data_IF_576871253041
#
_entry.id   IF_576871253041
#
_cell.length_a   1.000
_cell.length_b   1.000
_cell.length_c   1.000
_cell.angle_alpha   90.00
_cell.angle_beta   90.00
_cell.angle_gamma   90.00
#
_symmetry.space_group_name_H-M   'P 1'
#
loop_
_entity.id
_entity.type
_entity.pdbx_description
1 polymer ?
#
# COMPACT_ATOMS: atom_id res chain seq x y z
N UNK A 1 3.89 21.32 -14.07
CA UNK A 1 3.60 19.78 -12.99
C UNK A 1 5.41 19.74 -13.15
N UNK A 2 5.90 19.24 -12.55
CA UNK A 2 7.25 18.81 -11.88
C UNK A 2 7.73 18.36 -12.38
N UNK A 3 9.30 18.24 -13.23
CA UNK A 3 9.48 17.32 -13.59
C UNK A 3 10.27 16.38 -13.61
N UNK A 4 11.17 14.88 -13.67
CA UNK A 4 11.76 14.16 -13.22
C UNK A 4 13.15 14.73 -12.92
N UNK A 5 13.60 15.92 -13.55
CA UNK A 5 14.68 16.66 -14.19
C UNK A 5 14.81 17.21 -13.25
N UNK A 6 13.80 18.10 -12.98
CA UNK A 6 13.80 19.18 -11.43
C UNK A 6 13.83 18.26 -10.12
N UNK A 7 13.18 17.29 -10.12
CA UNK A 7 13.19 16.32 -9.21
C UNK A 7 14.64 15.76 -8.89
N UNK A 8 15.34 15.60 -9.49
CA UNK A 8 16.94 14.87 -9.59
C UNK A 8 17.40 16.10 -9.50
N UNK A 9 17.61 17.25 -9.60
CA UNK A 9 18.51 18.17 -9.26
C UNK A 9 17.76 18.72 -7.25
N UNK A 10 16.56 18.81 -7.19
CA UNK A 10 16.58 19.22 -5.79
C UNK A 10 17.17 18.04 -4.72
N UNK A 11 17.09 16.92 -4.95
CA UNK A 11 17.81 15.65 -4.58
C UNK A 11 19.31 16.16 -4.36
N UNK A 12 19.90 16.29 -5.56
CA UNK A 12 21.27 16.56 -5.51
C UNK A 12 22.00 15.30 -5.12
N UNK A 13 23.48 14.66 -4.80
CA UNK A 13 24.48 13.77 -4.46
C UNK A 13 24.91 13.74 -3.26
N UNK A 14 24.48 14.67 -2.47
CA UNK A 14 25.69 15.15 -1.40
C UNK A 14 25.02 15.39 -0.26
N UNK A 15 23.76 15.79 -0.37
CA UNK A 15 22.98 16.27 1.51
C UNK A 15 22.43 14.81 1.40
N UNK A 16 21.64 14.81 3.12
CA UNK A 16 20.47 14.49 3.58
C UNK A 16 19.69 14.34 2.93
N UNK A 17 18.67 13.61 2.36
CA UNK A 17 17.16 13.66 1.56
C UNK A 17 16.50 12.90 2.08
N UNK A 18 14.80 13.67 1.80
CA UNK A 18 13.75 13.07 2.07
C UNK A 18 13.02 13.24 1.44
N UNK A 19 11.91 12.18 1.18
CA UNK A 19 10.72 13.06 0.11
C UNK A 19 9.72 12.70 1.26
N UNK A 20 9.06 14.12 0.97
CA UNK A 20 7.40 14.08 1.86
C UNK A 20 6.57 14.00 1.30
N UNK A 21 5.46 13.08 1.05
CA UNK A 21 4.34 13.09 0.67
C UNK A 21 2.85 13.84 1.31
N UNK A 22 1.79 13.30 1.63
CA UNK A 22 0.62 13.86 2.53
C UNK A 22 1.27 14.20 3.90
N UNK A 23 2.32 13.36 4.35
CA UNK A 23 2.52 13.69 6.34
C UNK A 23 1.76 12.84 6.92
N UNK A 24 0.87 12.08 5.93
CA UNK A 24 0.06 10.91 7.05
C UNK A 24 0.48 9.99 8.25
N UNK A 25 1.57 9.37 7.72
CA UNK A 25 2.27 8.73 8.32
C UNK A 25 4.30 8.98 8.19
N UNK A 26 4.41 10.31 8.83
CA UNK A 26 5.50 11.46 8.34
C UNK A 26 6.09 10.44 9.57
N UNK A 27 5.85 9.99 10.83
CA UNK A 27 6.47 9.30 12.29
C UNK A 27 6.79 8.05 11.91
N UNK A 28 6.74 7.06 10.88
CA UNK A 28 6.95 5.92 10.41
C UNK A 28 8.38 5.45 10.80
N UNK A 29 8.77 5.19 11.31
CA UNK A 29 10.41 4.02 10.81
C UNK A 29 11.21 5.08 11.82
N UNK A 30 10.45 5.96 12.91
CA UNK A 30 11.10 6.90 13.19
C UNK A 30 11.69 8.74 13.02
N UNK A 31 12.68 8.99 13.86
CA UNK A 31 12.97 10.40 13.41
C UNK A 31 13.87 10.54 12.20
N UNK A 32 13.64 11.95 11.73
CA UNK A 32 14.92 11.93 10.22
C UNK A 32 16.27 12.71 11.27
N UNK A 33 17.12 12.38 10.14
CA UNK A 33 18.74 13.20 10.70
C UNK A 33 18.45 14.50 10.79
N UNK A 34 18.95 15.41 11.79
CA UNK A 34 18.44 16.58 11.42
C UNK A 34 19.33 17.27 10.49
N UNK A 35 19.11 18.01 9.57
CA UNK A 35 19.53 18.63 8.50
C UNK A 35 19.18 18.24 7.47
N UNK A 36 18.36 17.03 7.45
CA UNK A 36 17.70 16.58 6.20
C UNK A 36 17.15 17.25 5.15
N UNK A 37 17.43 17.52 4.15
CA UNK A 37 16.88 18.53 2.97
C UNK A 37 15.27 17.46 2.98
N UNK A 38 14.28 18.25 2.92
CA UNK A 38 12.55 17.96 2.43
C UNK A 38 12.14 18.34 1.22
N UNK A 39 12.21 17.23 0.13
CA UNK A 39 11.59 17.53 -1.25
C UNK A 39 10.22 17.14 -1.94
N UNK A 40 9.49 17.21 -2.50
CA UNK A 40 8.17 16.88 -3.27
C UNK A 40 8.62 16.12 -4.23
N UNK A 41 8.23 15.09 -4.54
CA UNK A 41 7.50 14.15 -5.64
C UNK A 41 6.88 15.04 -6.73
N UNK A 42 7.34 14.72 -8.16
CA UNK A 42 6.45 15.15 -9.40
C UNK A 42 4.61 14.49 -8.90
N UNK A 43 3.71 15.48 -9.23
CA UNK A 43 2.17 15.21 -9.05
C UNK A 43 1.52 14.85 -10.14
N UNK A 44 0.51 14.56 -10.12
CA UNK A 44 -0.55 14.32 -11.46
C UNK A 44 -0.36 12.93 -12.32
N UNK A 45 -1.83 12.67 -13.19
CA UNK A 45 -1.48 11.93 -13.98
C UNK A 45 -0.71 12.15 -15.27
N UNK A 46 0.09 11.29 -15.89
CA UNK A 46 1.38 11.57 -16.80
C UNK A 46 0.53 11.10 -18.20
N UNK A 47 0.07 9.33 -17.53
CA UNK A 47 -0.64 8.87 -18.85
C UNK A 47 -0.94 8.19 -18.41
N UNK A 48 -2.50 7.18 -19.03
CA UNK A 48 -3.62 6.29 -18.73
C UNK A 48 -3.74 5.81 -19.89
N UNK A 49 -3.72 4.32 -19.54
CA UNK A 49 -4.42 3.32 -20.52
C UNK A 49 -5.10 2.55 -20.41
N UNK A 50 -6.27 2.65 -20.18
CA UNK A 50 -7.44 2.03 -19.49
C UNK A 50 -7.10 0.53 -19.58
N UNK A 51 -7.40 -0.10 -21.23
CA UNK A 51 -7.12 -0.57 -22.00
C UNK A 51 -6.19 -1.92 -21.71
N UNK A 52 -4.89 -1.59 -21.14
CA UNK A 52 -3.55 -1.91 -20.47
C UNK A 52 -3.92 -2.59 -19.12
N UNK A 53 -4.97 -1.32 -18.67
CA UNK A 53 -5.16 -1.61 -17.07
C UNK A 53 -3.60 -0.57 -16.19
N UNK A 54 -3.10 0.48 -16.84
CA UNK A 54 -2.26 0.86 -16.30
C UNK A 54 -2.36 2.61 -16.28
N UNK A 55 -2.13 2.93 -14.87
CA UNK A 55 -1.72 4.33 -14.98
C UNK A 55 0.02 4.80 -15.02
N UNK A 56 0.42 5.52 -15.62
CA UNK A 56 1.74 6.58 -14.80
C UNK A 56 1.42 7.58 -14.68
N UNK A 57 1.85 7.85 -13.19
CA UNK A 57 1.41 9.08 -12.38
C UNK A 57 2.31 9.47 -11.58
N UNK A 58 2.77 10.80 -11.18
CA UNK A 58 3.61 11.41 -10.36
C UNK A 58 3.59 10.95 -8.78
N UNK A 59 4.69 9.89 -8.29
CA UNK A 59 4.34 9.64 -6.95
C UNK A 59 3.92 10.50 -5.84
N UNK A 60 3.92 12.03 -6.06
CA UNK A 60 3.39 13.12 -4.64
C UNK A 60 2.05 13.29 -4.88
N UNK A 61 1.31 12.17 -6.26
CA UNK A 61 0.01 12.63 -6.09
C UNK A 61 -0.83 11.94 -5.08
N UNK A 62 -1.77 12.99 -4.72
CA UNK A 62 -3.00 12.11 -3.65
C UNK A 62 -3.51 10.73 -3.78
N UNK A 63 -3.72 9.95 -3.39
CA UNK A 63 -4.82 9.01 -3.55
C UNK A 63 -5.94 9.06 -4.41
N UNK A 64 -6.52 9.88 -3.35
CA UNK A 64 -8.33 10.57 -3.50
C UNK A 64 -8.08 11.37 -4.87
N UNK A 65 -6.74 12.20 -5.29
CA UNK A 65 -6.89 12.60 -6.65
C UNK A 65 -6.79 11.21 -7.71
N UNK A 66 -5.52 10.72 -7.57
CA UNK A 66 -5.50 9.46 -8.42
C UNK A 66 -7.20 8.32 -8.45
N UNK A 67 -7.85 8.48 -7.67
CA UNK A 67 -9.30 7.86 -7.68
C UNK A 67 -9.94 8.21 -8.26
N UNK A 68 -10.72 9.49 -8.19
CA UNK A 68 -11.45 10.27 -8.70
C UNK A 68 -11.14 10.27 -10.01
N UNK A 69 -10.10 10.54 -10.89
CA UNK A 69 -9.50 10.17 -12.07
C UNK A 69 -9.30 9.01 -12.55
N UNK A 70 -9.60 7.51 -12.01
CA UNK A 70 -9.88 6.50 -12.42
C UNK A 70 -11.37 5.72 -12.29
N UNK A 71 -12.04 7.11 -11.53
CA UNK A 71 -13.25 6.28 -11.30
C UNK A 71 -14.36 6.46 -12.80
N UNK A 72 -14.26 7.87 -13.15
CA UNK A 72 -14.51 7.97 -14.57
C UNK A 72 -14.70 6.83 -15.88
N UNK A 73 -13.65 6.09 -15.53
CA UNK A 73 -13.28 4.86 -16.48
C UNK A 73 -13.65 3.25 -15.61
N UNK A 74 -14.25 3.51 -14.46
CA UNK A 74 -14.80 2.19 -13.56
C UNK A 74 -13.12 1.57 -13.28
N UNK A 75 -12.29 2.38 -13.02
CA UNK A 75 -10.77 1.53 -12.54
C UNK A 75 -10.81 1.55 -11.20
N UNK A 76 -9.74 1.36 -10.49
CA UNK A 76 -9.03 1.42 -9.25
C UNK A 76 -7.68 1.23 -9.10
N UNK A 77 -6.73 1.41 -8.19
CA UNK A 77 -5.67 0.73 -7.66
C UNK A 77 -5.80 0.32 -6.73
N UNK A 78 -5.43 -0.80 -6.28
CA UNK A 78 -5.18 -1.57 -5.11
C UNK A 78 -3.89 -0.98 -3.94
N UNK A 79 -4.47 0.57 -3.85
CA UNK A 79 -3.25 1.06 -2.47
C UNK A 79 -3.92 1.41 -1.60
N UNK A 80 -3.52 0.82 -0.53
CA UNK A 80 -4.09 1.49 1.00
C UNK A 80 -4.03 2.94 1.16
N UNK A 81 -4.39 3.61 1.91
CA UNK A 81 -4.06 4.87 2.34
C UNK A 81 -5.31 5.81 2.77
N UNK A 82 -4.37 7.23 4.12
CA UNK A 82 -5.43 7.82 3.99
C UNK A 82 -5.99 8.98 2.82
N UNK A 83 -7.21 9.48 2.62
CA UNK A 83 -7.69 10.66 1.60
C UNK A 83 -5.90 11.63 1.23
N UNK A 84 -5.59 11.94 2.17
CA UNK A 84 -4.51 12.85 2.00
C UNK A 84 -2.91 12.44 1.63
N UNK A 85 -3.21 10.73 1.47
CA UNK A 85 -1.70 9.93 1.24
C UNK A 85 -1.37 10.05 -0.31
N UNK A 86 -0.03 10.35 -0.39
CA UNK A 86 0.51 10.25 -2.16
C UNK A 86 0.46 8.85 -1.94
N UNK A 87 0.61 8.72 -3.67
CA UNK A 87 1.06 7.43 -4.35
C UNK A 87 2.11 6.75 -3.79
N UNK A 88 3.19 7.43 -4.07
CA UNK A 88 4.80 7.45 -3.46
C UNK A 88 4.73 7.14 -1.88
N UNK A 89 4.19 7.60 -1.31
CA UNK A 89 3.77 7.80 0.36
C UNK A 89 3.47 6.01 0.84
N UNK A 90 2.26 5.68 0.24
CA UNK A 90 1.73 4.60 0.20
C UNK A 90 1.72 3.16 0.08
N UNK A 91 2.97 3.83 -1.42
CA UNK A 91 4.02 2.55 -2.09
C UNK A 91 5.34 2.38 -0.41
N UNK A 92 5.67 3.16 -0.22
CA UNK A 92 7.05 3.65 0.40
C UNK A 92 7.00 3.19 1.96
N UNK A 93 5.64 3.04 2.51
CA UNK A 93 5.08 2.48 3.43
C UNK A 93 4.53 1.22 3.10
N UNK A 94 4.37 0.89 1.92
CA UNK A 94 3.79 -0.29 1.46
C UNK A 94 2.74 -0.92 2.87
N UNK A 95 1.50 -0.37 2.96
CA UNK A 95 0.57 -0.63 3.42
C UNK A 95 0.01 -1.76 2.52
N UNK A 96 -1.28 -2.75 3.39
CA UNK A 96 -1.85 -3.27 2.27
C UNK A 96 -3.52 -2.82 2.79
N UNK A 97 -4.26 -2.87 1.95
CA UNK A 97 -5.67 -2.61 2.23
C UNK A 97 -5.78 -4.41 2.88
N UNK A 98 -7.37 -4.05 3.65
CA UNK A 98 -7.85 -5.25 4.26
C UNK A 98 -8.95 -5.67 3.10
N UNK A 99 -8.71 -5.56 1.86
CA UNK A 99 -9.34 -6.04 1.08
C UNK A 99 -8.03 -7.38 -0.09
N UNK A 100 -6.85 -7.05 0.81
CA UNK A 100 -5.68 -7.25 0.40
C UNK A 100 -5.99 -9.33 0.42
N UNK A 101 -6.31 -10.35 0.20
CA UNK A 101 -6.61 -11.20 0.09
C UNK A 101 -7.66 -11.36 -1.39
N UNK A 102 -8.16 -10.27 -1.62
CA UNK A 102 -8.83 -9.94 -3.12
C UNK A 102 -8.44 -9.57 -4.30
N UNK A 103 -7.78 -8.18 -3.62
CA UNK A 103 -6.72 -7.46 -4.65
C UNK A 103 -5.56 -7.58 -4.85
N UNK A 104 -4.76 -8.36 -3.87
CA UNK A 104 -3.27 -8.48 -3.67
C UNK A 104 -2.75 -7.09 -2.63
N UNK A 105 -1.23 -7.39 -2.73
CA UNK A 105 -0.36 -6.54 -2.04
C UNK A 105 0.04 -5.01 -2.67
N UNK A 106 0.45 -4.54 -1.92
CA UNK A 106 1.10 -3.29 -2.58
C UNK A 106 1.83 -2.84 -3.54
N UNK A 107 2.75 -4.30 -2.89
CA UNK A 107 4.10 -4.72 -4.00
C UNK A 107 3.43 -5.30 -5.46
N UNK A 108 2.41 -6.02 -5.33
CA UNK A 108 1.70 -6.46 -6.45
C UNK A 108 1.03 -5.52 -7.77
N UNK A 109 0.98 -4.10 -7.38
CA UNK A 109 0.44 -2.76 -7.93
C UNK A 109 1.77 -2.15 -8.59
N UNK A 110 2.68 -2.02 -7.82
CA UNK A 110 3.64 -1.18 -8.88
C UNK A 110 4.82 -1.97 -10.06
N UNK A 111 4.53 -1.48 -10.82
CA UNK A 111 4.85 -2.14 -12.40
C UNK A 111 6.27 -1.35 -12.54
N UNK A 112 6.63 -0.49 -12.89
CA UNK A 112 7.84 0.52 -12.86
C UNK A 112 7.61 1.43 -12.09
N UNK A 113 9.37 1.94 -11.64
CA UNK A 113 9.51 3.09 -10.65
C UNK A 113 10.49 4.22 -11.44
N UNK A 114 10.10 5.46 -11.66
CA UNK A 114 11.21 6.00 -12.49
C UNK A 114 12.03 7.02 -10.55
N UNK A 115 13.13 6.54 -10.38
CA UNK A 115 13.56 6.62 -9.14
C UNK A 115 15.19 7.68 -9.46
N UNK A 116 15.05 8.36 -8.13
CA UNK A 116 16.60 8.98 -7.92
C UNK A 116 17.37 7.98 -6.90
N UNK A 117 18.75 7.40 -7.47
CA UNK A 117 19.86 7.04 -6.39
C UNK A 117 20.17 7.77 -5.17
N UNK A 118 21.10 7.21 -4.88
CA UNK A 118 21.79 7.46 -3.47
C UNK A 118 22.87 8.30 -4.33
N UNK A 119 22.89 8.07 -5.53
CA UNK A 119 24.08 8.79 -6.20
C UNK A 119 24.18 10.28 -6.85
N UNK A 120 22.52 10.47 -6.89
CA UNK A 120 22.00 11.65 -7.54
C UNK A 120 21.65 11.42 -9.18
N UNK A 121 21.59 10.13 -9.04
CA UNK A 121 21.16 9.69 -11.15
C UNK A 121 19.50 8.75 -10.82
N UNK A 122 19.02 8.99 -12.06
CA UNK A 122 18.23 8.55 -12.53
C UNK A 122 18.17 6.89 -12.69
N UNK A 123 17.39 6.86 -12.31
CA UNK A 123 17.59 5.18 -12.79
C UNK A 123 15.84 4.36 -12.95
N UNK A 124 15.33 3.26 -13.84
CA UNK A 124 14.46 2.88 -13.90
C UNK A 124 14.24 1.65 -13.28
N UNK A 125 13.81 1.13 -12.39
CA UNK A 125 13.33 -0.05 -11.95
C UNK A 125 11.86 -0.86 -12.15
N UNK A 126 12.19 -2.02 -13.26
CA UNK A 126 10.80 -2.67 -13.42
C UNK A 126 10.51 -2.37 -14.82
N UNK A 127 9.40 -2.52 -15.33
CA UNK A 127 8.80 -2.21 -16.67
C UNK A 127 7.43 -2.37 -16.75
N UNK A 128 6.71 -1.61 -17.50
CA UNK A 128 4.75 -1.80 -17.80
C UNK A 128 4.53 -2.60 -18.14
N UNK A 129 5.19 -3.72 -18.38
CA UNK A 129 4.85 -5.51 -18.40
C UNK A 129 4.14 -6.02 -17.57
N UNK A 130 3.11 -6.89 -17.23
CA UNK A 130 2.46 -7.76 -16.22
C UNK A 130 3.58 -9.12 -15.99
N UNK A 131 4.04 -9.07 -17.09
CA UNK A 131 5.13 -10.42 -16.27
C UNK A 131 6.77 -9.49 -16.96
N UNK A 132 7.83 -9.35 -16.13
CA UNK A 132 9.08 -9.34 -16.00
C UNK A 132 9.55 -10.97 -15.18
N UNK A 133 10.34 -11.51 -16.57
CA UNK A 133 10.84 -12.87 -16.47
C UNK A 133 11.71 -12.66 -16.33
N UNK A 134 12.49 -11.85 -16.68
CA UNK A 134 14.47 -11.21 -16.88
C UNK A 134 15.27 -10.80 -15.89
N UNK A 135 14.37 -9.96 -15.10
CA UNK A 135 15.33 -9.02 -14.20
C UNK A 135 15.12 -9.58 -12.12
N UNK A 136 15.81 -9.15 -11.85
CA UNK A 136 15.09 -8.49 -9.92
C UNK A 136 14.23 -7.80 -10.18
N UNK A 137 12.78 -8.06 -9.15
CA UNK A 137 11.76 -7.33 -8.76
C UNK A 137 12.59 -6.29 -7.61
N UNK A 138 13.40 -5.33 -8.18
CA UNK A 138 13.08 -3.77 -7.54
C UNK A 138 12.07 -3.46 -7.27
N UNK A 139 11.17 -3.73 -7.80
CA UNK A 139 9.83 -2.38 -7.23
C UNK A 139 9.37 -3.30 -6.10
N UNK A 140 9.51 -4.01 -6.33
CA UNK A 140 9.03 -4.93 -4.83
C UNK A 140 9.95 -4.98 -3.62
N UNK A 141 11.48 -4.67 -3.95
CA UNK A 141 12.03 -4.10 -2.60
C UNK A 141 11.53 -2.89 -2.37
N UNK A 142 11.64 -1.64 -3.44
CA UNK A 142 11.08 -0.53 -2.92
C UNK A 142 10.18 -0.50 -2.43
N UNK A 143 8.67 -1.09 -2.16
CA UNK A 143 7.72 -0.94 -1.44
C UNK A 143 8.40 -1.37 -0.32
N UNK A 144 7.89 -0.43 0.86
CA UNK A 144 8.06 -0.86 2.27
C UNK A 144 9.07 -0.49 2.80
N UNK A 145 10.46 0.20 1.74
CA UNK A 145 11.30 0.73 2.04
C UNK A 145 11.69 2.09 3.11
N UNK A 146 10.38 2.70 3.11
CA UNK A 146 10.26 3.97 3.73
C UNK A 146 10.98 5.20 2.94
N UNK A 147 11.31 5.02 1.50
CA UNK A 147 12.06 5.40 0.54
C UNK A 147 13.44 5.46 0.72
N UNK A 148 14.45 4.60 1.79
CA UNK A 148 15.61 4.33 2.47
C UNK A 148 16.63 3.63 1.20
N UNK A 149 15.58 2.85 -0.03
CA UNK A 149 16.60 2.73 -1.04
C UNK A 149 16.48 3.62 -1.95
N UNK A 150 15.62 4.37 -2.39
CA UNK A 150 15.72 5.07 -3.42
C UNK A 150 14.26 5.98 -3.26
N UNK A 151 14.12 7.02 -4.30
CA UNK A 151 13.77 7.97 -4.34
C UNK A 151 12.65 8.00 -5.36
N UNK A 152 11.19 7.60 -5.39
CA UNK A 152 10.58 7.43 -5.93
C UNK A 152 9.76 8.94 -7.00
N UNK A 153 10.07 8.89 -7.86
CA UNK A 153 9.76 10.13 -8.55
C UNK A 153 7.98 10.53 -9.42
N UNK A 154 8.54 9.17 -10.20
CA UNK A 154 7.36 8.76 -11.22
C UNK A 154 6.82 7.36 -11.18
N UNK A 155 5.53 6.82 -11.19
CA UNK A 155 5.31 5.59 -10.93
C UNK A 155 4.04 4.99 -11.94
N UNK A 156 4.70 3.71 -12.40
CA UNK A 156 3.31 3.42 -13.16
C UNK A 156 3.34 2.30 -12.51
N UNK A 157 1.52 2.19 -12.41
CA UNK A 157 0.56 1.15 -11.68
C UNK A 157 -0.05 -0.13 -12.59
N UNK A 158 -0.51 -0.94 -11.71
CA UNK A 158 -1.54 -1.51 -12.45
C UNK A 158 -2.62 -0.88 -11.76
N UNK A 159 -3.83 -1.34 -12.56
CA UNK A 159 -5.38 -0.60 -12.30
C UNK A 159 -5.83 -1.78 -12.66
N UNK A 160 -7.43 -1.98 -11.88
CA UNK A 160 -8.36 -3.21 -12.17
C UNK A 160 -9.58 -2.75 -12.00
N UNK A 161 -10.54 -3.24 -12.43
CA UNK A 161 -11.72 -3.03 -12.37
C UNK A 161 -12.41 -2.84 -11.34
N UNK A 162 -13.39 -1.53 -11.08
CA UNK A 162 -13.69 -1.08 -10.02
C UNK A 162 -14.98 -1.65 -9.71
N UNK A 163 -14.93 -3.00 -8.54
CA UNK A 163 -16.47 -3.06 -8.27
C UNK A 163 -17.49 -2.30 -8.56
N UNK A 164 -18.87 -3.25 -9.06
CA UNK A 164 -20.16 -1.80 -9.01
C UNK A 164 -20.47 -2.11 -7.75
N UNK A 165 -20.60 -3.08 -6.93
CA UNK A 165 -20.85 -2.91 -5.23
C UNK A 165 -20.39 -3.35 -4.17
N UNK A 166 -20.54 -3.13 -2.96
CA UNK A 166 -19.99 -4.07 -2.01
C UNK A 166 -20.63 -3.54 -0.88
N UNK A 167 -21.01 -4.62 0.35
CA UNK A 167 -21.57 -4.77 1.29
C UNK A 167 -20.90 -5.05 2.08
N UNK A 168 -20.84 -4.87 3.37
CA UNK A 168 -20.94 -5.54 4.82
C UNK A 168 -21.59 -5.66 5.15
N UNK A 169 -21.39 -7.19 5.87
CA UNK A 169 -22.19 -7.58 6.70
C UNK A 169 -21.25 -8.46 7.95
N UNK A 170 -22.16 -8.24 9.17
CA UNK A 170 -21.87 -8.58 10.45
C UNK A 170 -22.29 -10.06 11.33
N UNK A 171 -22.01 -10.73 12.03
CA UNK A 171 -22.08 -11.54 12.63
C UNK A 171 -21.24 -12.61 13.61
N UNK A 172 -21.57 -13.97 13.69
CA UNK A 172 -20.67 -14.62 15.07
C UNK A 172 -20.52 -15.96 13.82
N UNK A 173 -20.90 -15.90 12.62
CA UNK A 173 -19.74 -16.87 11.94
C UNK A 173 -18.53 -17.05 11.63
N UNK A 174 -18.01 -18.01 12.22
CA UNK A 174 -16.21 -18.24 11.83
C UNK A 174 -15.75 -17.98 10.58
N UNK A 175 -14.70 -18.43 10.27
CA UNK A 175 -13.79 -18.32 8.67
C UNK A 175 -14.05 -19.26 7.64
N UNK A 176 -14.18 -20.26 8.71
CA UNK A 176 -14.35 -22.02 7.73
C UNK A 176 -15.87 -21.98 7.44
N UNK A 177 -16.62 -21.63 8.28
CA UNK A 177 -18.38 -21.08 7.80
C UNK A 177 -18.59 -20.41 6.71
N UNK A 178 -17.82 -19.28 6.27
CA UNK A 178 -17.57 -18.16 5.88
C UNK A 178 -16.73 -18.74 4.30
N UNK A 179 -15.55 -19.01 4.40
CA UNK A 179 -15.00 -19.66 3.27
C UNK A 179 -15.44 -20.64 2.65
N UNK A 180 -16.81 -21.78 3.01
CA UNK A 180 -17.41 -22.67 2.44
C UNK A 180 -18.80 -21.73 1.44
N UNK A 181 -18.65 -20.84 1.68
CA UNK A 181 -20.08 -20.15 0.52
C UNK A 181 -20.01 -18.84 0.21
N UNK A 182 -18.64 -18.13 0.39
CA UNK A 182 -18.53 -17.16 -0.10
C UNK A 182 -17.19 -17.23 -1.02
N UNK A 183 -17.59 -16.93 -2.15
CA UNK A 183 -15.96 -16.83 -3.06
C UNK A 183 -14.99 -16.06 -3.12
N UNK A 184 -14.14 -16.20 -2.32
CA UNK A 184 -12.72 -15.19 -2.13
C UNK A 184 -14.09 -13.94 -2.06
N UNK A 185 -14.20 -13.61 -0.48
CA UNK A 185 -14.65 -12.67 -0.25
C UNK A 185 -13.79 -11.45 0.01
N UNK A 186 -13.49 -10.24 0.08
CA UNK A 186 -12.82 -8.86 -0.07
C UNK A 186 -12.29 -8.78 1.10
N UNK A 187 -12.90 -9.39 2.33
CA UNK A 187 -12.08 -9.05 3.68
C UNK A 187 -13.88 -10.07 4.80
N UNK A 188 -12.56 -10.78 5.43
CA UNK A 188 -12.90 -11.35 6.63
C UNK A 188 -12.50 -11.23 7.73
N UNK A 189 -12.85 -9.87 8.81
CA UNK A 189 -12.31 -9.34 9.82
C UNK A 189 -12.70 -9.68 11.47
N UNK A 190 -12.42 -9.81 12.22
CA UNK A 190 -12.74 -10.18 13.69
C UNK A 190 -12.43 -9.19 14.67
N UNK A 191 -13.03 -8.57 15.64
CA UNK A 191 -12.84 -7.65 16.24
C UNK A 191 -12.32 -8.07 18.11
N UNK A 192 -12.76 -9.23 17.93
CA UNK A 192 -12.57 -9.75 19.40
C UNK A 192 -13.63 -10.92 19.94
N UNK A 193 -15.14 -9.68 19.27
CA UNK A 193 -16.21 -10.76 19.56
C UNK A 193 -17.01 -11.32 17.90
N UNK A 194 -17.21 -10.47 16.86
CA UNK A 194 -18.13 -10.40 16.14
C UNK A 194 -17.42 -10.58 14.74
N UNK A 195 -17.44 -11.22 13.77
CA UNK A 195 -17.12 -11.71 12.53
C UNK A 195 -17.35 -10.36 11.67
N UNK A 196 -16.91 -9.66 10.49
CA UNK A 196 -17.40 -8.97 9.54
C UNK A 196 -16.29 -9.49 8.02
N UNK A 197 -17.47 -9.47 7.73
CA UNK A 197 -17.47 -9.53 5.67
C UNK A 197 -17.58 -8.79 4.97
N UNK A 198 -16.41 -8.15 3.90
CA UNK A 198 -16.88 -7.62 2.88
C UNK A 198 -17.05 -8.17 1.77
N UNK A 199 -17.75 -8.21 1.19
CA UNK A 199 -19.00 -8.71 -0.28
C UNK A 199 -18.25 -7.76 -1.38
N UNK A 200 -17.68 -8.05 -2.70
CA UNK A 200 -17.54 -6.64 -3.64
C UNK A 200 -17.66 -7.49 -4.58
N UNK A 201 -18.10 -6.99 -5.92
CA UNK A 201 -18.37 -7.48 -7.41
C UNK A 201 -19.53 -6.91 -8.31
N UNK A 202 -19.68 -8.32 -9.02
CA UNK A 202 -21.18 -7.61 -9.72
C UNK A 202 -22.14 -7.98 -8.88
N UNK A 203 -23.41 -7.04 -9.36
CA UNK A 203 -24.72 -6.68 -8.07
C UNK A 203 -25.06 -8.42 -7.58
N UNK A 204 -25.40 -8.64 -8.71
CA UNK A 204 -26.01 -10.02 -9.24
C UNK A 204 -25.58 -11.15 -8.43
N UNK A 205 -23.71 -11.24 -8.23
CA UNK A 205 -22.75 -11.92 -7.48
C UNK A 205 -22.80 -11.63 -5.42
N UNK A 206 -22.95 -10.53 -5.80
CA UNK A 206 -22.97 -9.64 -4.29
C UNK A 206 -24.34 -9.73 -3.58
N UNK A 207 -25.41 -9.93 -4.63
CA UNK A 207 -26.67 -9.88 -4.10
C UNK A 207 -26.78 -11.33 -3.38
N UNK A 208 -26.37 -12.56 -4.41
CA UNK A 208 -26.62 -14.45 -4.02
C UNK A 208 -25.26 -14.24 -2.93
N UNK A 209 -24.44 -13.59 -2.69
CA UNK A 209 -23.60 -14.34 -1.59
C UNK A 209 -24.07 -13.39 -0.20
N UNK A 210 -24.63 -12.42 0.08
CA UNK A 210 -25.48 -11.56 0.83
C UNK A 210 -26.49 -11.98 1.52
N UNK A 211 -27.51 -12.54 0.54
CA UNK A 211 -28.70 -13.48 1.01
C UNK A 211 -28.62 -14.60 1.64
N UNK A 212 -27.11 -15.30 1.30
CA UNK A 212 -26.63 -16.75 1.80
C UNK A 212 -26.08 -16.23 2.94
N UNK A 213 -25.57 -15.45 3.34
CA UNK A 213 -24.96 -14.64 4.85
C UNK A 213 -26.32 -14.28 5.63
N UNK A 214 -27.15 -13.97 4.86
CA UNK A 214 -28.05 -13.15 5.72
C UNK A 214 -28.67 -14.50 6.56
N UNK A 215 -29.40 -15.55 5.67
CA UNK A 215 -30.15 -16.91 6.00
C UNK A 215 -28.78 -17.27 6.97
N UNK A 216 -27.62 -17.62 7.11
CA UNK A 216 -26.76 -18.15 7.65
C UNK A 216 -26.86 -17.20 9.01
N UNK A 217 -27.28 -15.99 9.44
CA UNK A 217 -27.66 -15.29 10.74
C UNK A 217 -26.68 -14.33 10.54
N UNK A 218 -25.98 -13.50 9.61
CA UNK A 218 -25.38 -12.45 9.54
C UNK A 218 -26.36 -11.16 9.31
N UNK A 219 -25.96 -9.78 9.50
CA UNK A 219 -26.79 -8.51 9.13
C UNK A 219 -25.48 -8.15 8.48
N UNK A 220 -26.91 -7.43 7.67
CA UNK A 220 -26.42 -6.21 6.29
C UNK A 220 -25.88 -5.32 7.41
N UNK A 221 -24.97 -3.93 6.97
CA UNK A 221 -24.23 -3.24 7.73
C UNK A 221 -24.73 -1.61 7.01
N UNK A 222 -25.56 -0.64 7.72
CA UNK A 222 -25.95 0.33 7.33
C UNK A 222 -24.66 1.42 6.60
N UNK A 223 -23.72 1.17 7.64
CA UNK A 223 -22.51 2.26 7.10
C UNK A 223 -21.02 1.10 6.84
N UNK A 224 -20.10 1.51 6.08
CA UNK A 224 -18.89 0.77 5.80
C UNK A 224 -18.15 0.81 7.32
N UNK A 225 -17.82 -0.21 7.69
CA UNK A 225 -16.59 -0.27 8.75
C UNK A 225 -15.69 0.80 8.59
N UNK A 226 -15.04 1.20 9.43
CA UNK A 226 -13.98 1.89 9.86
C UNK A 226 -13.00 0.64 10.05
N UNK A 227 -12.19 1.41 9.63
CA UNK A 227 -11.12 0.16 9.58
C UNK A 227 -9.90 1.09 9.69
N UNK A 228 -8.99 0.94 11.38
CA UNK A 228 -7.59 1.69 11.38
C UNK A 228 -6.83 1.01 10.42
N UNK A 229 -5.65 1.86 10.38
CA UNK A 229 -4.32 1.52 9.75
C UNK A 229 -3.71 0.13 10.12
N UNK A 230 -3.03 -1.08 8.54
CA UNK A 230 -2.54 -1.68 8.63
C UNK A 230 -1.64 -1.68 10.27
N UNK A 231 -1.24 -2.38 11.19
CA UNK A 231 -0.30 -2.35 12.10
C UNK A 231 0.56 -3.38 11.52
N UNK A 232 2.02 -2.98 11.28
CA UNK A 232 2.88 -4.39 10.97
C UNK A 232 3.32 -4.98 11.96
N UNK A 233 3.64 -6.20 12.20
CA UNK A 233 4.40 -6.55 13.39
C UNK A 233 2.91 -7.33 15.13
N UNK A 234 1.77 -6.61 14.65
CA UNK A 234 1.01 -6.99 16.13
C UNK A 234 0.48 -8.56 15.25
N UNK A 235 -0.08 -8.69 16.72
CA UNK A 235 -0.42 -10.39 16.92
C UNK A 235 -2.35 -10.27 17.21
N UNK A 236 -2.95 -11.27 17.24
CA UNK A 236 -4.74 -11.11 17.67
C UNK A 236 -4.31 -10.52 19.01
N UNK A 237 -3.48 -11.15 20.11
CA UNK A 237 -3.66 -10.18 21.21
C UNK A 237 -3.99 -8.82 21.19
N UNK A 238 -2.92 -7.90 19.92
CA UNK A 238 -2.99 -6.86 19.95
C UNK A 238 -3.67 -6.21 19.27
N UNK A 239 -5.18 -6.41 19.60
CA UNK A 239 -6.35 -5.92 18.86
C UNK A 239 -6.69 -4.47 19.25
N UNK A 240 -6.85 -4.04 20.59
CA UNK A 240 -6.93 -2.87 21.22
C UNK A 240 -8.36 -2.09 19.97
N UNK A 241 -9.77 -2.68 20.50
CA UNK A 241 -10.48 -1.92 19.45
C UNK A 241 -10.35 -1.98 18.26
N UNK A 242 -9.31 -2.62 17.46
CA UNK A 242 -9.11 -3.04 15.88
C UNK A 242 -9.86 -4.57 15.44
N UNK A 243 -9.23 -4.43 14.26
CA UNK A 243 -9.29 -5.94 13.55
C UNK A 243 -8.60 -6.83 13.29
N UNK A 244 -8.40 -7.93 13.32
CA UNK A 244 -7.70 -9.43 12.96
C UNK A 244 -8.39 -9.87 11.54
N UNK A 245 -7.59 -9.83 10.16
CA UNK A 245 -7.97 -10.28 9.33
C UNK A 245 -7.64 -11.55 9.35
N UNK A 246 -8.73 -12.24 9.16
CA UNK A 246 -8.94 -13.66 9.18
C UNK A 246 -8.24 -14.15 8.10
N UNK A 247 -8.20 -14.26 7.10
CA UNK A 247 -7.71 -14.20 5.75
C UNK A 247 -6.45 -14.11 5.78
N UNK A 248 -5.63 -13.31 6.41
CA UNK A 248 -4.29 -12.95 6.17
C UNK A 248 -3.09 -13.12 7.20
N UNK A 249 -4.40 -13.10 8.97
CA UNK A 249 -3.48 -12.97 10.33
C UNK A 249 -2.95 -11.78 10.09
N UNK A 250 -3.37 -10.38 9.29
CA UNK A 250 -3.01 -9.15 9.72
C UNK A 250 -3.84 -8.72 10.70
N UNK A 251 -3.48 -7.56 10.95
CA UNK A 251 -3.59 -6.87 12.24
C UNK A 251 -3.86 -5.21 11.90
N UNK A 252 -5.22 -4.81 11.99
CA UNK A 252 -5.93 -2.94 11.89
C UNK A 252 -5.79 -2.70 12.95
N UNK A 253 -5.02 -1.69 13.38
CA UNK A 253 -5.29 -1.22 15.10
C UNK A 253 -4.79 0.22 15.04
N UNK A 254 -5.10 1.03 15.98
CA UNK A 254 -4.84 2.77 15.88
C UNK A 254 -3.34 2.56 16.81
N UNK A 255 -3.49 1.39 17.54
CA UNK A 255 -1.92 1.22 18.32
C UNK A 255 -1.14 1.67 17.32
N UNK A 256 0.37 2.39 17.83
CA UNK A 256 1.30 2.67 17.27
C UNK A 256 2.76 2.11 17.70
N UNK A 257 2.63 1.63 18.50
CA UNK A 257 3.76 0.66 19.33
C UNK A 257 4.29 -0.35 19.06
N UNK A 258 4.26 -0.96 17.59
CA UNK A 258 4.56 -2.25 16.97
C UNK A 258 6.05 -2.15 17.04
N UNK A 259 6.99 -2.49 18.07
CA UNK A 259 8.25 -2.84 17.36
C UNK A 259 8.39 -4.13 16.90
N UNK A 260 8.29 -4.06 15.76
CA UNK A 260 8.61 -5.60 14.81
C UNK A 260 10.11 -6.00 15.08
N UNK A 261 10.06 -6.78 15.81
CA UNK A 261 10.92 -7.90 16.47
C UNK A 261 11.51 -8.88 14.70
N UNK A 262 12.45 -7.90 14.29
CA UNK A 262 13.15 -9.16 13.07
C UNK A 262 14.44 -9.70 13.47
N UNK A 263 14.61 -10.88 13.10
CA UNK A 263 15.69 -11.93 13.05
C UNK A 263 16.91 -11.34 12.96
N UNK A 264 17.82 -11.35 13.40
CA UNK A 264 19.59 -11.06 13.13
C UNK A 264 19.69 -11.21 11.51
N UNK A 265 19.04 -12.20 10.79
CA UNK A 265 19.85 -12.58 9.69
C UNK A 265 18.66 -12.18 8.48
N UNK A 266 17.62 -11.39 8.73
CA UNK A 266 16.86 -10.61 7.81
C UNK A 266 17.65 -8.69 8.32
N UNK A 267 17.49 -8.87 9.44
CA UNK A 267 18.64 -7.51 9.38
C UNK A 267 19.74 -6.99 9.01
N UNK A 268 20.67 -7.98 9.14
CA UNK A 268 21.90 -8.50 8.25
C UNK A 268 21.54 -8.31 6.84
N UNK A 269 20.46 -8.96 6.24
CA UNK A 269 19.98 -9.02 4.63
C UNK A 269 19.98 -7.79 4.38
N UNK A 270 18.83 -7.19 5.30
CA UNK A 270 18.28 -5.43 5.05
C UNK A 270 19.50 -4.32 5.05
N UNK A 271 20.35 -4.58 6.18
CA UNK A 271 21.68 -3.41 6.20
C UNK A 271 22.69 -3.64 4.91
N UNK A 272 22.68 -5.01 4.14
CA UNK A 272 23.61 -5.32 3.08
C UNK A 272 22.80 -4.50 1.70
N UNK A 273 21.43 -4.63 1.45
CA UNK A 273 20.57 -4.22 0.71
C UNK A 273 20.65 -2.78 0.84
N UNK A 274 20.27 -2.20 2.08
CA UNK A 274 20.44 -0.91 2.29
C UNK A 274 22.31 -0.33 2.06
N UNK A 275 23.25 -1.05 2.42
CA UNK A 275 24.73 -0.27 1.69
C UNK A 275 24.69 -0.49 0.30
N UNK A 276 23.84 -1.48 -0.31
CA UNK A 276 24.27 -1.48 -1.70
C UNK A 276 23.17 -0.61 -2.34
N UNK A 277 22.21 0.14 -2.06
CA UNK A 277 21.30 1.17 -2.84
C UNK A 277 21.90 2.38 -2.20
N UNK A 278 22.02 2.62 -1.26
CA UNK A 278 22.84 3.56 -0.29
C UNK A 278 23.81 4.06 0.31
N UNK A 279 25.23 3.74 0.02
CA UNK A 279 26.15 3.66 0.55
C UNK A 279 26.69 4.89 1.71
N UNK A 280 26.32 5.68 1.56
CA UNK A 280 26.13 6.75 2.04
C UNK A 280 25.62 7.25 3.32
N UNK A 281 24.18 6.80 3.20
CA UNK A 281 23.21 6.79 4.32
C UNK A 281 22.68 7.74 3.77
N UNK A 282 22.03 8.80 3.03
CA UNK A 282 22.19 10.00 2.62
C UNK A 282 19.87 10.28 2.44
N UNK A 283 19.94 8.64 1.97
CA UNK A 283 18.21 8.29 1.55
C UNK A 283 17.53 8.56 2.97
N UNK A 284 16.68 9.07 3.46
CA UNK A 284 15.34 8.85 4.57
C UNK A 284 16.64 8.50 5.67
N UNK A 285 17.22 9.52 6.14
CA UNK A 285 18.57 8.79 7.33
C UNK A 285 17.92 8.98 8.59
N UNK A 286 17.99 7.85 9.16
CA UNK A 286 17.24 7.69 10.25
C UNK A 286 15.59 7.14 10.41
N UNK A 287 15.34 6.56 9.09
CA UNK A 287 14.52 6.02 8.90
C UNK A 287 14.78 4.79 9.26
N UNK A 288 13.82 3.54 9.69
CA UNK A 288 14.60 2.18 10.02
C UNK A 288 12.91 1.25 9.31
N UNK A 289 12.98 0.69 8.12
CA UNK A 289 11.29 0.25 7.57
C UNK A 289 10.84 -1.25 8.15
N UNK A 290 11.57 -1.30 9.46
CA UNK A 290 11.33 -2.79 10.25
C UNK A 290 11.54 -2.22 11.36
#
# INVERSE_FOLDING_TARGET
MKSMEEFTEEIGDTSFVSVRGGGTRWNLGGPLTEGTIIVEAPKGVINYKPEEMIVRVGAGTKLSTLQDDLIELKQEVALAGFPESTVGGSLAVGSSSHRRARIGAACDVLLQADCVGADGKQFVAGGPTVKNVTGYDICRLLVSSLGTLALMGVVTLRTRPKPEIGVWLKGELDFEEIANYCYRPASVLYDGSKTFVFIEGYEADVEKEKAFLEKMGMTVMDRALEIPPLQKGATKEDLNGGFLDLQTGAVYSNDTNSNIEVSEEVQRLSNRIKQNFDPTGRLNPGRKPY
#
